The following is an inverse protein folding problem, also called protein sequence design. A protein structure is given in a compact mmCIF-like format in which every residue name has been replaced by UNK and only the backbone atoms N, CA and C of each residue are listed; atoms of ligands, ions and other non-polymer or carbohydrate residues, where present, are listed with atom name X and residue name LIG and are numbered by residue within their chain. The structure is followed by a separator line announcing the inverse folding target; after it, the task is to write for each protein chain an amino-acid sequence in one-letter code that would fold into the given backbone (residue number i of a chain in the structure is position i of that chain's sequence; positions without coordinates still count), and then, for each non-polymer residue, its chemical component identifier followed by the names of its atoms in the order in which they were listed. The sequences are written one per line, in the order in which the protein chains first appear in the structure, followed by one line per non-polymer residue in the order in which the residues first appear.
data_IF_864069458051
#
_entry.id   IF_864069458051
#
_cell.length_a   1.000
_cell.length_b   1.000
_cell.length_c   1.000
_cell.angle_alpha   90.00
_cell.angle_beta   90.00
_cell.angle_gamma   90.00
#
_symmetry.space_group_name_H-M   'P 1'
#
loop_
_entity.id
_entity.type
_entity.pdbx_description
1 polymer ?
#
# COMPACT_ATOMS: atom_id res chain seq x y z
N UNK A 1 36.25 24.58 -48.96
CA UNK A 1 35.72 23.37 -49.28
C UNK A 1 35.72 22.80 -47.74
N UNK A 2 34.11 22.91 -47.96
CA UNK A 2 33.67 21.91 -47.01
C UNK A 2 33.15 20.04 -46.88
N UNK A 3 34.14 19.73 -46.18
CA UNK A 3 34.18 18.26 -46.14
C UNK A 3 32.65 17.74 -44.74
N UNK A 4 31.85 17.24 -45.53
CA UNK A 4 30.72 16.70 -44.55
C UNK A 4 30.95 16.04 -44.38
N UNK A 5 30.95 15.73 -42.56
CA UNK A 5 30.95 14.75 -41.94
C UNK A 5 29.34 14.17 -41.97
N UNK A 6 28.98 13.12 -42.24
CA UNK A 6 27.91 12.34 -42.48
C UNK A 6 27.27 11.75 -40.56
N UNK A 7 26.45 12.55 -40.30
CA UNK A 7 26.32 12.64 -38.69
C UNK A 7 25.27 11.71 -39.03
N UNK A 8 25.43 10.16 -38.86
CA UNK A 8 24.21 9.14 -38.50
C UNK A 8 24.66 9.01 -37.26
N UNK A 9 23.78 9.44 -36.18
CA UNK A 9 23.65 8.57 -34.82
C UNK A 9 23.89 7.02 -34.99
N UNK A 10 24.85 5.93 -34.79
CA UNK A 10 24.34 4.86 -34.94
C UNK A 10 22.88 4.54 -33.81
N UNK A 11 22.04 4.00 -34.01
CA UNK A 11 21.03 3.82 -32.71
C UNK A 11 22.06 2.64 -32.27
N UNK A 12 22.40 3.26 -31.19
CA UNK A 12 22.65 2.29 -29.74
C UNK A 12 22.12 1.04 -29.88
N UNK A 13 22.96 -0.09 -29.74
CA UNK A 13 22.16 -1.71 -29.54
C UNK A 13 21.10 -1.35 -28.16
N UNK A 14 20.42 -2.21 -28.85
CA UNK A 14 19.38 -2.54 -27.34
C UNK A 14 20.01 -2.69 -26.11
N UNK A 15 19.49 -2.42 -25.22
CA UNK A 15 20.34 -2.48 -23.67
C UNK A 15 19.31 -3.34 -23.12
N UNK A 16 19.96 -4.73 -23.05
CA UNK A 16 19.63 -5.90 -22.67
C UNK A 16 19.52 -6.14 -21.16
N UNK A 17 20.12 -5.11 -20.38
CA UNK A 17 20.06 -4.79 -18.53
C UNK A 17 18.70 -5.03 -18.20
N UNK A 18 18.54 -6.12 -16.88
CA UNK A 18 17.46 -6.32 -16.54
C UNK A 18 17.26 -5.22 -15.42
N UNK A 19 16.53 -4.58 -14.69
CA UNK A 19 16.19 -3.60 -14.05
C UNK A 19 14.91 -4.48 -13.20
N UNK A 20 15.85 -4.47 -11.27
CA UNK A 20 15.10 -4.43 -10.31
C UNK A 20 14.31 -3.55 -9.70
N UNK A 21 13.46 -3.34 -9.35
CA UNK A 21 12.86 -2.14 -8.57
C UNK A 21 12.02 -2.43 -7.33
N UNK A 22 12.65 -1.67 -6.18
CA UNK A 22 12.12 -1.83 -4.85
C UNK A 22 11.90 -0.17 -4.76
N UNK A 23 11.14 -0.38 -3.46
CA UNK A 23 10.57 1.11 -3.02
C UNK A 23 9.81 1.08 -1.50
N UNK A 24 9.35 2.02 -1.07
CA UNK A 24 9.20 2.38 0.50
C UNK A 24 9.40 0.97 1.54
N UNK A 25 10.65 1.39 1.93
CA UNK A 25 11.45 0.11 2.76
C UNK A 25 10.94 0.64 4.11
N UNK A 26 10.90 2.14 4.19
CA UNK A 26 11.30 3.16 5.52
C UNK A 26 11.97 2.75 6.52
N UNK A 27 13.20 2.79 6.30
CA UNK A 27 14.10 1.83 7.29
C UNK A 27 14.53 3.04 8.52
N UNK A 28 14.72 3.06 9.34
CA UNK A 28 14.64 4.14 10.19
C UNK A 28 13.69 4.57 10.83
N UNK A 29 13.77 5.77 11.87
CA UNK A 29 12.83 6.09 12.91
C UNK A 29 13.77 5.81 14.57
N UNK A 30 12.57 6.55 15.22
CA UNK A 30 13.22 6.32 16.66
C UNK A 30 12.56 5.04 17.52
N UNK A 31 12.80 4.64 18.49
CA UNK A 31 12.01 4.02 19.35
C UNK A 31 11.61 2.91 18.88
N UNK A 32 10.29 2.32 18.46
CA UNK A 32 9.88 1.49 17.69
C UNK A 32 9.76 0.89 16.56
N UNK A 33 9.93 2.35 15.94
CA UNK A 33 10.23 2.37 14.55
C UNK A 33 11.77 2.34 14.08
N UNK A 34 12.65 1.87 14.66
CA UNK A 34 13.72 0.77 14.69
C UNK A 34 14.15 -0.22 14.58
N UNK A 35 12.62 -0.91 14.65
CA UNK A 35 12.74 -1.99 14.35
C UNK A 35 12.24 -2.46 12.56
N UNK A 36 13.01 -2.83 11.82
CA UNK A 36 12.36 -2.90 10.66
C UNK A 36 12.35 -4.45 10.07
N UNK A 37 11.10 -4.52 10.44
CA UNK A 37 10.84 -5.73 10.53
C UNK A 37 11.29 -6.72 9.07
N UNK A 38 10.94 -5.77 8.09
CA UNK A 38 11.49 -6.88 7.06
C UNK A 38 12.95 -6.88 6.34
N UNK A 39 13.44 -5.99 7.43
CA UNK A 39 15.22 -6.42 7.11
C UNK A 39 15.96 -7.59 6.65
N UNK A 40 15.87 -8.61 7.51
CA UNK A 40 16.18 -10.27 6.79
C UNK A 40 15.98 -10.27 5.49
N UNK A 41 14.60 -10.23 5.06
CA UNK A 41 14.20 -10.47 3.42
C UNK A 41 14.91 -9.63 3.01
N UNK A 42 14.87 -8.40 2.98
CA UNK A 42 16.03 -7.45 2.45
C UNK A 42 17.34 -7.57 2.25
N UNK A 43 18.09 -8.20 3.21
CA UNK A 43 19.47 -8.29 3.12
C UNK A 43 19.33 -9.92 2.39
N UNK A 44 18.16 -10.80 2.42
CA UNK A 44 18.53 -12.08 1.78
C UNK A 44 18.06 -11.52 0.25
N UNK A 45 17.53 -10.26 -0.29
CA UNK A 45 17.52 -10.10 -1.68
C UNK A 45 18.50 -9.76 -2.18
N UNK A 46 19.41 -8.70 -1.64
CA UNK A 46 20.56 -7.95 -1.83
C UNK A 46 21.40 -9.32 -2.15
N UNK A 47 21.84 -10.28 -1.05
CA UNK A 47 22.98 -11.28 -0.83
C UNK A 47 22.51 -11.87 -2.58
N UNK A 48 21.37 -12.17 -2.67
CA UNK A 48 20.74 -13.10 -4.30
C UNK A 48 21.34 -11.71 -5.21
N UNK A 49 20.93 -10.78 -5.51
CA UNK A 49 21.39 -10.06 -6.44
C UNK A 49 22.81 -9.57 -6.47
N UNK A 50 23.52 -9.89 -5.10
CA UNK A 50 25.65 -9.75 -5.34
C UNK A 50 25.98 -10.76 -6.01
N UNK A 51 24.97 -11.96 -5.70
CA UNK A 51 25.59 -13.21 -6.63
C UNK A 51 25.10 -13.47 -8.19
N UNK A 52 24.25 -12.51 -8.66
CA UNK A 52 23.23 -13.46 -10.15
C UNK A 52 24.60 -12.93 -11.17
N UNK A 53 24.45 -13.86 -12.16
CA UNK A 53 25.13 -13.78 -13.60
C UNK A 53 24.28 -12.43 -14.41
N UNK A 54 23.34 -12.04 -13.82
CA UNK A 54 22.37 -11.13 -15.16
C UNK A 54 22.83 -9.94 -14.82
N UNK A 55 23.09 -8.98 -16.08
CA UNK A 55 23.46 -7.56 -16.50
C UNK A 55 22.40 -7.37 -16.00
N UNK A 56 22.02 -6.83 -14.16
CA UNK A 56 21.28 -6.41 -13.69
C UNK A 56 21.58 -4.73 -12.48
N UNK A 57 20.77 -4.22 -12.89
CA UNK A 57 20.56 -2.89 -12.21
C UNK A 57 19.25 -3.04 -10.96
N UNK A 58 19.57 -2.69 -9.97
CA UNK A 58 18.98 -2.16 -9.09
C UNK A 58 18.37 -0.77 -8.62
N UNK A 59 17.39 -0.89 -8.75
CA UNK A 59 16.39 0.64 -8.81
C UNK A 59 15.89 0.74 -7.19
N UNK A 60 16.39 1.52 -6.25
CA UNK A 60 15.62 1.71 -5.35
C UNK A 60 15.00 3.04 -5.01
N UNK A 61 13.29 2.82 -5.70
CA UNK A 61 12.70 4.24 -6.49
C UNK A 61 11.97 4.51 -4.82
N UNK A 62 12.85 5.57 -4.32
CA UNK A 62 12.13 6.56 -3.08
C UNK A 62 11.62 5.95 -1.87
N UNK A 63 11.42 6.46 -1.00
CA UNK A 63 11.24 6.17 0.96
C UNK A 63 12.20 4.82 0.68
N UNK A 64 13.37 4.71 0.67
CA UNK A 64 14.35 3.69 1.66
C UNK A 64 14.04 3.82 3.22
N UNK A 65 14.24 5.16 3.36
CA UNK A 65 14.44 5.62 5.00
C UNK A 65 13.48 6.44 4.95
N UNK A 66 12.78 6.14 6.52
CA UNK A 66 12.25 6.76 7.44
C UNK A 66 13.12 8.15 7.70
N UNK A 67 13.57 8.91 7.10
CA UNK A 67 13.66 10.14 7.67
C UNK A 67 13.15 11.25 8.49
N UNK A 68 11.75 11.19 8.53
CA UNK A 68 10.76 12.51 9.01
C UNK A 68 10.53 11.72 10.19
N UNK A 69 10.82 10.01 10.48
CA UNK A 69 10.65 9.34 11.62
C UNK A 69 12.03 9.82 12.58
N UNK A 70 12.71 10.36 12.84
CA UNK A 70 14.00 10.13 13.34
C UNK A 70 13.24 12.06 13.73
N UNK A 71 13.01 12.16 15.11
CA UNK A 71 12.92 13.48 15.90
C UNK A 71 14.10 13.85 16.54
N UNK A 72 14.93 12.91 17.33
CA UNK A 72 16.42 13.19 17.88
C UNK A 72 17.35 13.87 16.92
N UNK A 73 17.94 13.72 15.42
CA UNK A 73 18.43 13.97 14.58
C UNK A 73 18.55 14.87 13.87
N UNK A 74 19.58 15.54 13.20
CA UNK A 74 18.53 16.82 11.86
C UNK A 74 19.92 16.46 10.21
N UNK A 75 19.94 17.01 9.60
CA UNK A 75 20.47 16.72 8.64
C UNK A 75 21.18 15.32 8.34
N UNK A 76 22.61 15.73 8.13
CA UNK A 76 23.46 14.30 8.11
C UNK A 76 23.76 13.68 9.27
N UNK A 77 23.29 13.90 10.17
CA UNK A 77 23.38 13.50 11.94
C UNK A 77 22.86 12.07 11.56
N UNK A 78 21.46 12.31 10.72
CA UNK A 78 20.59 10.99 10.34
C UNK A 78 21.22 9.80 9.68
N UNK A 79 22.35 10.03 8.97
CA UNK A 79 22.95 9.37 7.95
C UNK A 79 24.09 7.87 9.16
N UNK A 80 24.74 8.81 9.74
CA UNK A 80 25.57 7.85 11.39
C UNK A 80 24.17 7.60 11.91
N UNK A 81 23.50 7.93 12.59
CA UNK A 81 22.50 7.24 13.49
C UNK A 81 22.53 5.56 12.84
N UNK A 82 21.70 5.74 11.32
CA UNK A 82 21.23 4.77 10.26
C UNK A 82 22.52 3.63 9.93
N UNK A 83 24.13 4.60 9.51
CA UNK A 83 24.89 3.65 9.70
C UNK A 83 25.20 2.70 10.90
N UNK A 84 25.05 3.64 12.03
CA UNK A 84 25.43 2.70 13.30
C UNK A 84 24.28 1.67 13.83
N UNK A 85 22.96 1.79 13.55
CA UNK A 85 21.92 1.22 13.43
C UNK A 85 22.00 -0.37 12.51
N UNK A 86 22.30 0.31 11.36
CA UNK A 86 21.89 -1.05 10.20
C UNK A 86 23.16 -1.03 9.25
N UNK A 87 24.50 -1.92 10.16
CA UNK A 87 25.77 -1.91 9.39
C UNK A 87 25.64 -3.53 8.58
N UNK A 88 24.86 -3.84 9.07
CA UNK A 88 24.63 -5.01 7.83
C UNK A 88 23.78 -4.83 6.35
N UNK A 89 23.27 -3.94 6.51
CA UNK A 89 22.54 -2.82 5.46
C UNK A 89 23.27 -2.41 4.38
N UNK A 90 23.76 -1.67 4.93
CA UNK A 90 25.33 -1.07 4.11
C UNK A 90 26.27 -1.92 3.83
N UNK A 91 26.95 -2.82 4.35
CA UNK A 91 27.26 -4.06 4.02
C UNK A 91 26.64 -4.36 2.92
N UNK A 92 25.72 -5.04 2.84
CA UNK A 92 25.48 -5.92 2.33
C UNK A 92 25.02 -4.93 0.68
N UNK A 93 24.60 -3.80 1.00
CA UNK A 93 24.59 -2.79 0.15
C UNK A 93 25.83 -2.62 -1.45
N UNK A 94 27.06 -2.36 -0.08
CA UNK A 94 28.31 -2.57 -0.67
C UNK A 94 28.56 -3.55 -1.94
N UNK A 95 28.34 -4.72 -1.46
CA UNK A 95 28.75 -6.23 -1.56
C UNK A 95 27.49 -5.84 -2.96
N UNK A 96 26.64 -5.72 -2.91
CA UNK A 96 25.66 -5.82 -4.28
C UNK A 96 25.76 -5.09 -4.84
N UNK A 97 26.53 -3.75 -4.64
CA UNK A 97 27.46 -2.44 -5.75
C UNK A 97 28.88 -2.81 -6.13
N UNK A 98 29.18 -4.34 -5.83
CA UNK A 98 30.52 -4.71 -6.53
C UNK A 98 29.87 -5.34 -7.90
N UNK A 99 28.53 -5.59 -8.12
CA UNK A 99 28.67 -6.64 -9.05
C UNK A 99 27.59 -6.22 -10.09
N UNK A 100 25.95 -5.40 -8.96
CA UNK A 100 25.11 -5.15 -9.58
C UNK A 100 24.99 -3.40 -9.13
N UNK A 101 25.28 -2.34 -10.58
CA UNK A 101 24.59 -0.88 -10.26
C UNK A 101 23.59 -0.83 -9.22
N UNK A 102 23.52 -0.04 -8.13
CA UNK A 102 22.41 0.58 -7.52
C UNK A 102 22.30 1.74 -7.10
N UNK A 103 20.87 2.27 -7.83
CA UNK A 103 20.84 3.44 -7.59
C UNK A 103 19.44 3.49 -6.80
N UNK A 104 19.59 4.96 -6.18
CA UNK A 104 18.89 5.04 -5.06
C UNK A 104 18.14 6.88 -5.34
N UNK A 105 16.68 6.64 -5.76
CA UNK A 105 16.13 7.95 -5.65
C UNK A 105 15.26 8.05 -4.42
N UNK A 106 15.35 9.67 -3.83
CA UNK A 106 14.26 10.26 -3.14
C UNK A 106 13.21 9.98 -3.05
N UNK A 107 12.59 9.29 -2.07
CA UNK A 107 11.02 10.08 -1.94
C UNK A 107 10.65 11.16 -1.07
N UNK A 108 9.63 11.00 -0.56
CA UNK A 108 9.37 11.99 0.59
C UNK A 108 9.80 11.42 1.86
N UNK A 109 9.20 10.72 2.50
CA UNK A 109 10.08 10.38 3.96
C UNK A 109 11.58 10.46 4.13
N UNK A 110 12.25 10.18 2.60
CA UNK A 110 13.48 10.84 2.76
C UNK A 110 14.16 11.66 1.26
N UNK A 111 13.21 12.42 2.05
CA UNK A 111 13.55 13.83 0.64
C UNK A 111 14.83 14.61 1.33
N UNK A 112 15.08 14.29 2.12
CA UNK A 112 16.07 15.32 2.73
C UNK A 112 17.70 14.52 2.41
N UNK A 113 17.61 13.52 1.78
CA UNK A 113 18.67 13.01 0.99
C UNK A 113 19.27 13.87 -0.55
N UNK A 114 18.06 14.87 -1.20
CA UNK A 114 18.17 15.58 -2.08
C UNK A 114 18.75 16.95 -1.66
N UNK A 115 18.44 17.08 -0.28
CA UNK A 115 18.99 18.34 0.16
C UNK A 115 20.19 18.51 0.78
N UNK A 116 21.02 17.66 0.59
CA UNK A 116 22.60 18.05 1.24
C UNK A 116 23.24 16.80 0.30
N UNK A 117 24.48 17.69 -0.25
CA UNK A 117 25.29 17.02 -1.17
C UNK A 117 26.10 15.59 -0.47
N UNK A 118 25.96 15.87 1.13
CA UNK A 118 27.10 14.71 1.81
C UNK A 118 26.38 13.71 1.99
N UNK A 119 25.09 13.33 1.74
CA UNK A 119 24.61 12.33 1.65
C UNK A 119 24.86 11.87 0.41
N UNK A 120 25.25 12.02 -0.97
CA UNK A 120 25.79 11.51 -2.20
C UNK A 120 27.19 10.50 -1.93
N UNK A 121 28.02 11.72 -1.16
CA UNK A 121 29.23 11.31 -0.78
C UNK A 121 29.41 10.05 0.29
N UNK A 122 28.30 10.06 0.92
CA UNK A 122 27.92 8.85 1.77
C UNK A 122 27.95 7.70 0.90
N UNK A 123 26.52 7.93 0.40
CA UNK A 123 26.04 6.38 -0.35
C UNK A 123 27.22 5.53 -1.08
N UNK A 124 27.83 6.78 -1.91
CA UNK A 124 28.64 6.39 -2.90
C UNK A 124 29.64 5.19 -2.17
N UNK A 125 30.23 5.36 -0.78
CA UNK A 125 31.09 5.06 -0.44
C UNK A 125 31.28 3.36 0.03
N UNK A 126 29.23 3.50 -0.20
CA UNK A 126 28.75 2.00 -0.33
C UNK A 126 27.92 1.48 -1.39
N UNK A 127 28.80 2.35 -2.66
CA UNK A 127 28.97 1.58 -4.30
C UNK A 127 27.47 2.01 -4.66
N UNK A 128 26.47 2.83 -4.04
CA UNK A 128 24.94 3.35 -4.29
C UNK A 128 24.91 4.68 -4.76
N UNK A 129 24.38 4.77 -6.28
CA UNK A 129 24.46 6.05 -6.51
C UNK A 129 22.74 6.71 -6.14
N UNK A 130 23.36 7.43 -5.63
CA UNK A 130 22.46 8.60 -4.86
C UNK A 130 21.75 9.48 -6.03
N UNK A 131 20.73 9.68 -6.39
CA UNK A 131 20.30 10.64 -7.74
C UNK A 131 19.59 11.92 -7.08
N UNK A 132 19.51 12.68 -6.77
CA UNK A 132 18.94 13.95 -5.78
C UNK A 132 18.23 14.54 -6.71
N UNK A 133 17.39 13.38 -8.09
CA UNK A 133 16.12 13.97 -8.90
C UNK A 133 15.18 13.64 -8.27
N UNK A 134 14.26 14.15 -8.25
CA UNK A 134 12.56 13.59 -8.70
C UNK A 134 12.68 12.14 -9.12
N UNK A 135 13.25 12.28 -10.76
CA UNK A 135 12.43 11.55 -11.30
C UNK A 135 13.89 11.14 -12.45
N UNK A 136 14.25 9.77 -12.45
CA UNK A 136 15.05 9.13 -14.02
C UNK A 136 14.46 8.49 -14.90
N UNK A 137 15.63 8.60 -16.11
CA UNK A 137 15.10 7.37 -17.03
C UNK A 137 16.31 6.24 -17.55
N UNK A 138 15.77 4.96 -17.79
CA UNK A 138 17.00 3.78 -18.14
C UNK A 138 16.25 3.37 -19.73
N UNK A 139 16.90 2.91 -20.00
CA UNK A 139 16.79 2.15 -21.66
C UNK A 139 16.51 0.72 -21.32
N UNK A 140 15.40 0.22 -21.87
CA UNK A 140 15.29 -1.32 -22.16
C UNK A 140 14.90 -1.57 -23.00
N UNK A 141 16.06 -2.41 -23.93
CA UNK A 141 15.72 -2.57 -25.04
C UNK A 141 15.53 -1.67 -26.49
N UNK A 142 14.68 -1.36 -27.13
CA UNK A 142 14.18 -0.54 -27.65
C UNK A 142 13.22 0.35 -26.93
N UNK A 143 12.87 0.78 -25.66
CA UNK A 143 11.64 1.40 -24.95
C UNK A 143 12.65 2.04 -23.83
N UNK A 144 12.05 3.00 -22.97
CA UNK A 144 12.48 3.55 -22.16
C UNK A 144 11.42 3.37 -21.12
N UNK A 145 12.15 3.41 -19.38
CA UNK A 145 11.74 3.21 -18.58
C UNK A 145 11.64 4.80 -17.87
N UNK A 146 10.25 5.16 -16.96
CA UNK A 146 10.73 6.65 -16.16
C UNK A 146 10.09 6.26 -15.07
N UNK A 147 11.22 6.22 -14.38
CA UNK A 147 11.06 6.06 -12.55
C UNK A 147 11.16 7.48 -11.80
N UNK A 148 9.95 7.71 -11.26
CA UNK A 148 9.33 8.58 -10.27
C UNK A 148 9.31 7.67 -8.65
N UNK A 149 9.21 8.62 -7.63
CA UNK A 149 8.94 7.57 -6.25
C UNK A 149 7.71 7.83 -6.31
N UNK A 150 6.48 8.98 -6.91
CA UNK A 150 5.42 9.18 -6.81
C UNK A 150 4.70 10.16 -5.92
N UNK A 151 5.59 10.42 -4.58
CA UNK A 151 4.85 11.85 -4.15
C UNK A 151 4.80 13.04 -4.66
N UNK A 152 5.16 13.28 -5.96
CA UNK A 152 5.11 14.35 -7.04
C UNK A 152 3.39 14.17 -7.12
N UNK A 153 2.77 13.42 -7.50
CA UNK A 153 1.41 13.47 -8.00
C UNK A 153 0.50 13.32 -6.45
N UNK A 154 0.43 13.33 -5.37
CA UNK A 154 0.26 13.17 -4.38
C UNK A 154 0.17 14.82 -3.59
N UNK A 155 -0.84 15.30 -3.99
CA UNK A 155 -0.72 16.83 -3.18
C UNK A 155 -1.03 16.87 -1.49
N UNK A 156 -0.84 16.07 -1.14
CA UNK A 156 0.00 15.62 0.40
C UNK A 156 0.61 15.57 0.72
N UNK A 157 1.87 14.81 0.42
CA UNK A 157 3.08 14.46 0.26
C UNK A 157 4.02 15.21 -1.00
N UNK A 158 3.25 15.98 -1.46
CA UNK A 158 4.06 16.73 -3.08
C UNK A 158 4.95 18.12 -2.11
N UNK A 159 6.25 17.26 -2.48
CA UNK A 159 7.50 18.69 -1.73
C UNK A 159 7.62 20.08 -2.94
N UNK A 160 6.92 20.96 -2.88
CA UNK A 160 7.27 22.04 -3.70
C UNK A 160 8.52 22.79 -4.25
N UNK A 161 9.22 22.68 -2.75
CA UNK A 161 10.74 23.30 -2.99
C UNK A 161 11.87 22.09 -3.10
N UNK A 162 12.02 21.35 -4.27
CA UNK A 162 12.70 20.14 -4.18
C UNK A 162 13.93 20.41 -4.22
N UNK A 163 14.86 19.83 -2.76
CA UNK A 163 16.21 20.19 -2.46
C UNK A 163 16.24 20.95 -1.09
N UNK A 164 14.99 21.43 -0.87
CA UNK A 164 15.11 22.11 0.55
C UNK A 164 14.61 22.09 1.68
N UNK A 165 15.15 21.50 2.38
CA UNK A 165 15.08 20.77 3.69
C UNK A 165 14.00 21.03 4.86
N UNK A 166 13.90 21.73 4.25
CA UNK A 166 12.73 22.57 4.99
C UNK A 166 11.18 22.62 4.68
N UNK A 167 10.92 21.83 3.42
CA UNK A 167 9.52 21.80 2.38
C UNK A 167 9.01 20.45 3.05
N UNK A 168 7.58 21.15 4.03
CA UNK A 168 7.53 19.83 4.69
C UNK A 168 5.55 19.77 4.15
N UNK A 169 5.64 19.10 3.88
CA UNK A 169 4.03 18.85 2.99
C UNK A 169 3.01 18.27 4.15
N UNK A 170 1.97 18.72 3.70
CA UNK A 170 0.75 17.94 5.19
C UNK A 170 0.77 16.70 5.78
N UNK A 171 1.78 15.82 4.99
CA UNK A 171 1.60 14.33 5.10
C UNK A 171 3.11 14.63 5.87
N UNK A 172 3.98 15.65 6.20
CA UNK A 172 4.85 15.36 7.14
C UNK A 172 4.40 15.43 8.30
N UNK A 173 3.52 16.49 8.66
CA UNK A 173 3.12 16.76 9.86
C UNK A 173 2.07 15.94 10.24
N UNK A 174 1.33 14.87 9.72
CA UNK A 174 0.82 14.08 10.20
C UNK A 174 1.40 12.52 10.42
N UNK A 175 2.70 12.68 9.54
CA UNK A 175 3.54 11.50 10.23
C UNK A 175 4.34 11.38 11.47
N UNK A 176 4.94 12.80 11.64
CA UNK A 176 5.41 13.26 12.93
C UNK A 176 5.09 13.45 13.82
N UNK A 177 3.80 14.15 13.66
CA UNK A 177 2.71 13.64 15.50
C UNK A 177 2.15 13.00 15.38
N UNK A 178 1.77 12.04 14.38
CA UNK A 178 0.82 10.82 14.71
C UNK A 178 1.71 9.78 14.98
N UNK A 179 2.27 9.33 13.96
CA UNK A 179 3.02 7.86 13.95
C UNK A 179 4.66 8.47 14.61
N UNK A 180 5.60 9.07 14.77
CA UNK A 180 6.16 9.22 15.36
C UNK A 180 5.99 9.26 17.12
N UNK A 181 5.10 9.60 17.04
CA UNK A 181 4.58 9.90 18.50
C UNK A 181 4.11 8.41 18.81
N UNK A 182 3.60 8.00 18.46
CA UNK A 182 2.49 6.35 18.36
C UNK A 182 3.80 5.58 18.24
N UNK A 183 5.03 5.23 17.14
CA UNK A 183 5.75 4.46 17.80
C UNK A 183 6.77 4.85 19.09
N UNK A 184 6.99 6.31 19.94
CA UNK A 184 7.16 6.34 21.22
C UNK A 184 5.97 5.99 22.21
N UNK A 185 5.34 6.13 22.05
CA UNK A 185 4.48 5.67 23.21
C UNK A 185 3.86 4.06 23.47
N UNK A 186 4.43 3.42 22.09
CA UNK A 186 3.44 1.89 21.89
C UNK A 186 3.81 0.81 23.21
N UNK A 187 4.87 1.36 23.92
CA UNK A 187 5.42 0.95 24.90
C UNK A 187 5.13 0.91 26.04
N UNK A 188 4.13 1.72 26.04
CA UNK A 188 3.03 2.18 26.86
C UNK A 188 1.36 1.35 27.13
N UNK A 189 1.67 0.96 26.19
CA UNK A 189 0.55 0.01 25.96
C UNK A 189 0.55 -1.37 26.37
N UNK A 190 -0.71 -2.11 26.93
CA UNK A 190 -0.18 -3.55 27.29
C UNK A 190 0.47 -4.82 26.31
N UNK A 191 0.12 -4.09 24.75
CA UNK A 191 0.64 -4.87 23.81
C UNK A 191 1.34 -3.54 23.10
N UNK A 192 2.31 -3.96 21.99
CA UNK A 192 3.24 -3.03 21.37
C UNK A 192 2.55 -2.95 19.82
N UNK A 193 1.43 -2.03 19.58
CA UNK A 193 0.69 -1.63 18.69
C UNK A 193 0.62 -0.57 18.17
N UNK A 194 0.71 0.36 18.85
CA UNK A 194 0.66 1.93 18.05
C UNK A 194 2.29 2.26 16.73
N UNK A 195 2.64 1.01 17.02
CA UNK A 195 3.97 1.11 16.10
C UNK A 195 3.11 0.72 14.10
N UNK A 196 2.33 0.04 14.55
CA UNK A 196 1.04 0.15 13.00
C UNK A 196 0.59 0.36 12.53
N UNK A 197 0.31 2.10 13.27
CA UNK A 197 -0.40 3.23 12.35
C UNK A 197 0.29 3.55 11.07
N UNK A 198 1.38 3.12 11.08
CA UNK A 198 2.13 3.57 9.61
C UNK A 198 1.11 2.61 8.19
N UNK A 199 0.83 0.70 8.78
CA UNK A 199 -0.10 0.20 8.10
C UNK A 199 -1.64 0.53 7.90
N UNK A 200 -1.95 1.52 8.68
CA UNK A 200 -3.25 2.08 8.44
C UNK A 200 -3.76 2.12 7.38
N UNK A 201 -3.73 1.95 6.53
CA UNK A 201 -4.29 2.46 5.08
C UNK A 201 -5.80 2.05 4.36
N UNK A 202 -6.58 3.12 4.22
CA UNK A 202 -6.70 4.59 4.32
C UNK A 202 -6.85 4.83 5.48
N UNK A 203 -5.99 6.32 5.67
CA UNK A 203 -6.38 6.99 7.50
C UNK A 203 -7.50 7.01 7.79
N UNK A 204 -8.58 6.96 6.83
CA UNK A 204 -10.38 6.92 7.44
C UNK A 204 -10.39 5.58 8.57
N UNK A 205 -9.59 4.45 8.04
CA UNK A 205 -9.75 3.54 9.01
C UNK A 205 -9.56 3.40 10.16
N UNK A 206 -8.85 4.39 10.83
CA UNK A 206 -7.70 4.68 12.05
C UNK A 206 -9.05 4.31 12.86
N UNK A 207 -9.47 5.66 12.81
CA UNK A 207 -10.73 5.64 14.54
C UNK A 207 -11.47 4.05 14.58
N UNK A 208 -11.47 3.13 13.72
CA UNK A 208 -12.38 2.23 13.96
C UNK A 208 -10.67 0.73 14.12
N UNK A 209 -10.10 1.24 13.48
CA UNK A 209 -8.38 0.40 13.87
C UNK A 209 -8.56 0.71 15.64
N UNK A 210 -8.22 1.95 15.36
CA UNK A 210 -7.87 2.00 17.59
C UNK A 210 -9.06 1.42 18.50
N UNK A 211 -10.19 1.54 17.73
CA UNK A 211 -11.92 0.45 18.18
C UNK A 211 -11.40 -1.17 18.71
N UNK A 212 -10.90 -1.47 17.53
CA UNK A 212 -10.54 -2.74 17.15
C UNK A 212 -9.47 -3.14 18.09
N UNK A 213 -8.18 -2.71 18.29
CA UNK A 213 -7.12 -2.91 18.84
C UNK A 213 -7.40 -2.56 20.41
N UNK A 214 -8.26 -1.84 20.67
CA UNK A 214 -8.60 -1.57 21.99
C UNK A 214 -9.78 -2.94 22.46
N UNK A 215 -10.18 -2.90 21.67
CA UNK A 215 -11.56 -4.53 21.84
C UNK A 215 -10.74 -5.65 22.44
N UNK A 216 -10.14 -5.93 21.10
CA UNK A 216 -9.03 -7.06 21.38
C UNK A 216 -7.73 -7.41 21.78
N UNK A 217 -7.16 -6.42 22.11
CA UNK A 217 -6.02 -6.40 22.75
C UNK A 217 -6.10 -5.65 24.35
N UNK A 218 -6.23 -4.41 24.40
CA UNK A 218 -6.49 -3.61 25.70
C UNK A 218 -7.64 -3.95 26.76
N UNK A 219 -8.73 -4.06 26.30
CA UNK A 219 -10.41 -4.18 27.12
C UNK A 219 -9.40 -5.27 27.99
N UNK A 220 -10.72 -5.34 29.16
CA UNK A 220 -10.32 -6.29 30.30
C UNK A 220 -11.24 -7.67 29.77
N UNK A 221 -10.21 -8.56 29.98
CA UNK A 221 -11.14 -9.83 29.28
C UNK A 221 -12.48 -10.58 30.23
N UNK A 222 -12.94 -9.93 31.09
CA UNK A 222 -13.87 -9.81 31.60
C UNK A 222 -14.98 -9.33 31.04
N UNK A 223 -15.14 -8.26 30.74
CA UNK A 223 -15.74 -7.19 30.20
C UNK A 223 -15.77 -7.74 28.80
N UNK A 224 -14.74 -7.65 28.01
CA UNK A 224 -14.73 -8.42 26.65
C UNK A 224 -15.89 -9.13 26.25
N UNK A 225 -15.32 -10.75 27.51
CA UNK A 225 -16.00 -12.01 27.26
C UNK A 225 -17.57 -11.40 27.25
N UNK A 226 -17.86 -10.52 28.62
CA UNK A 226 -19.09 -10.29 28.91
C UNK A 226 -19.88 -9.60 27.40
N UNK A 227 -19.43 -8.92 26.85
CA UNK A 227 -20.25 -7.86 25.74
C UNK A 227 -20.33 -8.73 24.59
N UNK A 228 -19.43 -10.01 24.21
CA UNK A 228 -19.66 -10.59 23.22
C UNK A 228 -21.00 -11.36 22.65
N UNK A 229 -21.55 -11.54 23.65
CA UNK A 229 -23.10 -12.25 23.72
C UNK A 229 -23.68 -11.06 23.12
N UNK A 230 -23.88 -10.19 23.43
CA UNK A 230 -24.89 -8.69 23.26
C UNK A 230 -24.73 -8.09 21.78
N UNK A 231 -22.99 -8.22 21.57
CA UNK A 231 -22.53 -7.69 20.07
C UNK A 231 -23.15 -8.54 19.01
N UNK A 232 -23.13 -9.80 19.49
CA UNK A 232 -23.73 -11.42 18.98
C UNK A 232 -25.11 -11.02 18.14
N UNK A 233 -25.64 -10.69 19.56
CA UNK A 233 -26.95 -11.07 19.59
C UNK A 233 -27.79 -9.82 18.83
N UNK A 234 -27.20 -8.36 18.57
CA UNK A 234 -27.43 -7.05 18.79
C UNK A 234 -28.33 -7.04 17.43
N UNK A 235 -27.88 -7.28 16.08
CA UNK A 235 -28.24 -7.71 15.02
C UNK A 235 -30.01 -8.08 15.24
N UNK A 236 -29.75 -9.68 15.91
CA UNK A 236 -31.09 -10.34 16.07
C UNK A 236 -31.71 -9.73 16.63
N UNK A 237 -31.42 -8.29 17.90
CA UNK A 237 -32.28 -7.78 19.26
C UNK A 237 -32.82 -6.65 18.07
N UNK A 238 -32.01 -6.01 16.85
CA UNK A 238 -32.41 -4.22 16.46
C UNK A 238 -33.96 -4.94 15.65
N UNK A 239 -33.58 -6.11 14.88
CA UNK A 239 -34.75 -5.96 13.87
C UNK A 239 -35.79 -6.61 14.49
N UNK A 240 -35.82 -7.45 15.88
CA UNK A 240 -36.81 -7.38 16.83
C UNK A 240 -37.37 -6.59 17.37
N UNK A 241 -36.36 -5.03 17.72
CA UNK A 241 -37.09 -4.17 18.13
C UNK A 241 -37.63 -3.30 17.16
N UNK A 242 -37.64 -3.42 15.89
CA UNK A 242 -38.39 -2.34 14.74
C UNK A 242 -39.42 -3.50 14.65
N UNK A 243 -39.69 -5.19 14.59
CA UNK A 243 -40.65 -5.29 14.84
C UNK A 243 -41.70 -5.35 16.00
N UNK A 244 -41.04 -5.27 16.87
CA UNK A 244 -41.93 -5.05 18.48
C UNK A 244 -42.59 -3.27 17.93
N UNK A 245 -41.69 -2.51 17.22
CA UNK A 245 -42.32 -1.35 17.10
C UNK A 245 -43.31 -1.71 15.94
N UNK A 246 -43.49 -1.91 15.45
CA UNK A 246 -44.24 -2.21 13.94
C UNK A 246 -45.98 -2.89 15.43
N UNK A 247 -45.55 -3.95 15.64
CA UNK A 247 -46.52 -4.37 16.93
C UNK A 247 -47.35 -3.26 17.36
N UNK A 248 -46.74 -2.27 18.38
CA UNK A 248 -47.20 -1.18 18.95
C UNK A 248 -47.59 -0.63 18.20
N UNK A 249 -47.68 -0.12 16.72
CA UNK A 249 -48.27 0.54 15.86
C UNK A 249 -49.23 0.01 14.98
N UNK A 250 -49.59 -1.21 15.62
CA UNK A 250 -50.95 -2.38 14.54
C UNK A 250 -50.65 -2.59 13.23
N UNK A 251 -49.41 -2.69 12.80
CA UNK A 251 -48.63 -2.84 11.66
C UNK A 251 -48.53 -4.25 11.26
N UNK A 252 -48.04 -4.95 12.17
CA UNK A 252 -47.47 -6.20 11.97
C UNK A 252 -47.71 -7.40 13.89
N UNK A 253 -48.17 -8.36 13.82
CA UNK A 253 -48.21 -9.03 15.04
C UNK A 253 -47.16 -10.17 15.20
N UNK A 254 -46.13 -9.40 16.24
CA UNK A 254 -44.85 -10.29 16.49
C UNK A 254 -45.61 -11.87 17.23
N UNK A 255 -44.68 -12.81 17.03
CA UNK A 255 -45.29 -14.42 17.77
C UNK A 255 -44.19 -14.58 19.03
N UNK A 256 -44.37 -13.18 20.18
CA UNK A 256 -43.75 -13.58 20.96
C UNK A 256 -43.53 -14.59 22.16
N UNK A 257 -45.01 -15.23 22.20
CA UNK A 257 -45.25 -16.33 23.08
C UNK A 257 -44.72 -17.44 22.33
N UNK A 258 -44.85 -17.91 21.28
CA UNK A 258 -44.14 -18.85 21.16
C UNK A 258 -42.81 -18.84 20.75
N UNK A 259 -41.56 -17.96 21.11
CA UNK A 259 -40.46 -17.18 21.17
C UNK A 259 -40.09 -17.72 22.25
N UNK A 260 -40.68 -17.30 22.99
CA UNK A 260 -40.64 -17.55 24.62
C UNK A 260 -41.07 -19.00 25.12
N UNK A 261 -41.83 -19.70 24.47
CA UNK A 261 -42.59 -21.30 25.27
C UNK A 261 -41.27 -22.12 24.37
N UNK A 262 -40.87 -21.78 23.44
CA UNK A 262 -39.75 -22.73 22.79
C UNK A 262 -38.43 -22.77 23.50
N UNK A 263 -38.02 -21.11 23.67
CA UNK A 263 -36.41 -21.20 24.66
C UNK A 263 -36.95 -21.98 26.37
N UNK A 264 -37.93 -21.81 26.82
CA UNK A 264 -38.35 -22.42 28.64
C UNK A 264 -38.05 -23.83 28.11
N UNK A 265 -38.58 -24.46 26.70
CA UNK A 265 -38.04 -26.00 26.97
C UNK A 265 -36.63 -26.26 27.37
N UNK A 266 -35.41 -25.03 26.92
CA UNK A 266 -34.02 -25.41 27.71
C UNK A 266 -34.10 -25.31 29.19
N UNK A 267 -35.29 -25.26 30.01
CA UNK A 267 -35.21 -25.11 31.33
C UNK A 267 -34.28 -23.44 31.72
N UNK A 268 -33.44 -23.40 32.93
CA UNK A 268 -33.14 -22.32 33.28
C UNK A 268 -31.77 -21.24 32.33
N UNK A 269 -31.68 -22.51 31.33
CA UNK A 269 -30.25 -21.82 30.41
C UNK A 269 -31.07 -20.85 29.38
N UNK A 270 -32.61 -21.54 28.93
CA UNK A 270 -33.40 -20.73 28.32
C UNK A 270 -34.28 -19.89 28.86
N UNK A 271 -34.46 -19.61 29.69
CA UNK A 271 -34.72 -18.34 30.73
C UNK A 271 -33.97 -17.73 30.68
N UNK A 272 -32.92 -17.79 30.77
CA UNK A 272 -31.63 -16.75 30.76
C UNK A 272 -31.46 -16.03 29.79
N UNK A 273 -31.59 -17.26 28.58
CA UNK A 273 -31.20 -16.59 27.21
C UNK A 273 -32.57 -15.69 26.70
N UNK A 274 -33.69 -15.73 27.43
CA UNK A 274 -34.40 -15.02 27.18
C UNK A 274 -34.60 -13.92 27.36
N UNK A 275 -34.10 -13.78 28.97
CA UNK A 275 -34.52 -12.32 29.55
C UNK A 275 -32.84 -11.08 28.99
N UNK A 276 -31.96 -11.97 28.26
CA UNK A 276 -30.81 -11.24 27.66
C UNK A 276 -31.43 -10.83 26.28
N UNK A 277 -32.00 -11.94 25.53
CA UNK A 277 -33.19 -11.32 24.23
C UNK A 277 -33.33 -9.97 24.19
N UNK A 278 -34.75 -10.08 25.75
CA UNK A 278 -35.83 -9.25 25.88
C UNK A 278 -34.53 -7.91 26.04
N UNK A 279 -33.58 -8.11 27.04
CA UNK A 279 -32.76 -6.90 27.61
C UNK A 279 -32.21 -6.19 26.39
N UNK A 280 -31.92 -7.26 25.01
CA UNK A 280 -31.11 -6.75 24.16
C UNK A 280 -31.53 -5.77 23.30
N UNK A 281 -33.07 -6.46 22.83
CA UNK A 281 -34.42 -5.92 22.50
C UNK A 281 -34.62 -4.48 22.91
N UNK A 282 -34.47 -4.54 24.02
CA UNK A 282 -35.06 -3.17 24.83
C UNK A 282 -33.74 -2.00 24.59
N UNK A 283 -32.81 -2.27 24.67
CA UNK A 283 -31.10 -1.57 24.15
C UNK A 283 -31.12 -1.27 23.09
N UNK A 284 -31.79 -2.08 21.95
CA UNK A 284 -31.61 -1.52 20.57
C UNK A 284 -32.38 -0.79 20.03
N UNK A 285 -33.69 -0.82 20.76
CA UNK A 285 -34.85 -0.37 20.51
C UNK A 285 -34.46 1.14 20.94
N UNK A 286 -33.54 1.44 22.35
CA UNK A 286 -33.53 2.56 22.91
C UNK A 286 -32.03 3.49 21.58
N UNK A 287 -31.05 2.44 21.49
CA UNK A 287 -30.49 3.07 20.01
C UNK A 287 -30.82 3.27 18.98
N UNK A 288 -31.74 2.71 18.38
CA UNK A 288 -32.71 2.82 17.39
C UNK A 288 -33.05 4.24 17.26
N UNK A 289 -34.41 4.65 18.65
CA UNK A 289 -34.47 5.55 18.26
C UNK A 289 -33.47 7.13 18.69
N UNK A 290 -32.19 6.40 19.56
CA UNK A 290 -31.51 7.85 19.37
C UNK A 290 -30.36 8.28 18.26
N UNK A 291 -30.76 6.90 17.49
CA UNK A 291 -29.66 6.94 16.19
C UNK A 291 -30.58 7.66 15.12
N UNK A 292 -31.87 7.89 14.81
CA UNK A 292 -32.43 8.85 14.12
C UNK A 292 -32.10 9.97 14.80
N UNK A 293 -32.27 11.01 15.34
CA UNK A 293 -32.04 12.01 15.20
C UNK A 293 -30.43 12.20 15.15
N UNK A 294 -29.86 11.33 15.58
CA UNK A 294 -28.22 11.63 15.31
C UNK A 294 -27.75 11.15 13.47
N UNK A 295 -28.73 10.86 12.85
CA UNK A 295 -28.09 10.46 11.67
C UNK A 295 -28.74 11.59 10.50
N UNK A 296 -30.27 12.31 11.27
CA UNK A 296 -30.54 13.79 10.44
C UNK A 296 -29.13 14.56 11.14
N UNK A 297 -28.80 15.22 12.30
CA UNK A 297 -27.46 15.91 12.46
C UNK A 297 -26.02 15.31 11.77
N UNK A 298 -26.00 13.82 11.69
CA UNK A 298 -24.74 13.58 11.00
C UNK A 298 -25.45 14.25 8.98
N UNK A 299 -26.14 13.61 8.99
CA UNK A 299 -26.38 14.36 7.18
C UNK A 299 -26.35 15.74 7.12
N UNK A 300 -27.25 16.77 7.70
CA UNK A 300 -26.99 17.90 7.78
C UNK A 300 -25.56 18.49 8.30
N UNK A 301 -24.86 17.98 9.23
CA UNK A 301 -23.35 18.53 9.02
C UNK A 301 -22.35 17.89 7.89
N UNK A 302 -22.40 16.71 7.35
CA UNK A 302 -22.12 15.97 6.43
C UNK A 302 -22.55 17.19 5.15
N UNK A 303 -23.75 17.44 4.93
CA UNK A 303 -23.64 18.52 3.60
C UNK A 303 -23.03 19.60 3.62
N UNK A 304 -23.03 20.20 5.37
CA UNK A 304 -22.28 21.30 5.47
C UNK A 304 -21.07 21.70 5.16
N UNK A 305 -20.23 20.31 5.95
CA UNK A 305 -18.66 19.69 5.36
C UNK A 305 -18.77 20.08 3.19
N UNK A 306 -19.28 19.32 3.26
CA UNK A 306 -19.14 19.01 1.64
C UNK A 306 -19.50 20.49 0.78
N UNK A 307 -20.25 21.51 1.65
CA UNK A 307 -20.36 22.66 0.42
C UNK A 307 -19.29 23.21 1.55
N UNK A 308 -18.45 23.37 1.87
CA UNK A 308 -17.03 24.30 2.78
C UNK A 308 -16.17 23.67 1.53
N UNK A 309 -15.96 22.68 1.34
CA UNK A 309 -14.89 22.19 0.79
C UNK A 309 -13.74 21.77 1.59
N UNK A 310 -14.08 21.55 2.80
CA UNK A 310 -13.12 22.12 3.94
C UNK A 310 -11.97 20.77 3.84
N UNK A 311 -12.84 19.50 3.74
CA UNK A 311 -12.70 18.31 3.30
C UNK A 311 -12.98 17.90 2.04
N UNK A 312 -11.71 17.99 1.21
CA UNK A 312 -11.72 17.53 -0.07
C UNK A 312 -12.43 15.99 0.09
N UNK A 313 -13.28 15.38 0.64
CA UNK A 313 -13.90 13.94 0.97
C UNK A 313 -13.69 13.36 -0.26
N UNK A 314 -12.11 12.53 0.09
CA UNK A 314 -11.97 11.50 -0.74
C UNK A 314 -12.60 10.52 -0.30
N UNK A 315 -13.66 10.10 -0.55
CA UNK A 315 -14.82 9.33 -0.87
C UNK A 315 -14.83 8.35 -2.24
N UNK A 316 -14.58 8.84 -3.17
CA UNK A 316 -14.39 8.47 -4.34
C UNK A 316 -13.58 9.27 -5.11
N UNK A 317 -12.16 9.29 -4.53
CA UNK A 317 -10.92 10.17 -4.97
C UNK A 317 -10.18 8.74 -5.48
N UNK A 318 -10.38 8.34 -7.42
CA UNK A 318 -9.25 7.41 -7.46
C UNK A 318 -8.11 7.60 -7.72
N UNK A 319 -7.41 7.22 -6.46
CA UNK A 319 -6.01 7.29 -5.79
C UNK A 319 -4.99 6.96 -6.82
N UNK A 320 -5.25 6.03 -7.84
CA UNK A 320 -4.60 6.24 -8.74
C UNK A 320 -4.73 7.14 -10.02
N UNK A 321 -5.74 8.02 -10.22
CA UNK A 321 -6.24 8.83 -11.50
C UNK A 321 -5.30 9.72 -11.79
N UNK A 322 -3.84 10.46 -10.50
CA UNK A 322 -3.01 11.48 -11.03
C UNK A 322 -2.13 10.73 -11.34
N UNK A 323 -1.60 9.39 -11.04
CA UNK A 323 -0.73 8.61 -11.69
C UNK A 323 -0.88 8.38 -12.97
N UNK A 324 -2.18 7.84 -13.31
CA UNK A 324 -2.63 7.78 -14.88
C UNK A 324 -2.58 9.06 -15.72
N UNK A 325 -3.19 9.93 -14.74
CA UNK A 325 -2.91 11.37 -16.01
C UNK A 325 -1.02 11.92 -16.08
N UNK A 326 -0.77 11.16 -14.93
CA UNK A 326 1.49 11.71 -15.34
C UNK A 326 1.63 10.84 -16.12
N UNK A 327 0.95 9.14 -15.93
CA UNK A 327 2.09 8.28 -17.13
C UNK A 327 1.34 9.07 -18.39
N UNK A 328 0.22 9.37 -18.57
CA UNK A 328 -0.28 9.56 -20.01
C UNK A 328 0.69 11.35 -20.48
N UNK A 329 0.62 12.20 -19.61
CA UNK A 329 1.51 13.17 -20.19
C UNK A 329 3.09 12.74 -20.41
N UNK A 330 3.80 12.18 -19.87
CA UNK A 330 5.08 10.97 -19.94
C UNK A 330 5.14 10.41 -21.09
N UNK A 331 3.94 9.70 -21.40
CA UNK A 331 4.15 8.89 -22.85
C UNK A 331 3.73 9.45 -24.07
N UNK A 332 3.39 10.84 -23.94
CA UNK A 332 2.80 11.91 -24.96
C UNK A 332 3.63 12.53 -25.22
N UNK A 333 4.53 12.98 -24.11
CA UNK A 333 5.98 14.17 -24.80
C UNK A 333 6.82 13.21 -24.75
N UNK A 334 7.03 12.02 -24.24
CA UNK A 334 8.33 11.15 -24.56
C UNK A 334 7.78 9.47 -25.65
N UNK A 335 7.82 9.70 -26.61
CA UNK A 335 6.70 8.21 -26.95
C UNK A 335 8.01 7.12 -26.78
N UNK A 336 9.34 7.54 -26.86
CA UNK A 336 10.24 6.10 -26.56
C UNK A 336 9.89 5.57 -25.20
N UNK A 337 9.18 6.15 -24.21
CA UNK A 337 8.89 5.80 -22.99
C UNK A 337 7.64 5.00 -23.14
N UNK A 338 7.29 3.86 -22.48
CA UNK A 338 6.51 2.53 -22.38
C UNK A 338 6.04 2.26 -20.96
N UNK A 339 6.90 2.39 -20.50
CA UNK A 339 6.71 2.16 -18.31
C UNK A 339 7.36 3.52 -17.64
N UNK A 340 6.05 3.53 -16.92
CA UNK A 340 6.19 4.93 -15.80
C UNK A 340 5.94 3.51 -14.50
N UNK A 341 6.99 3.79 -13.77
CA UNK A 341 7.44 3.25 -12.66
C UNK A 341 7.45 3.87 -11.17
N UNK A 342 6.25 3.93 -10.42
CA UNK A 342 5.95 4.58 -9.28
C UNK A 342 6.09 3.49 -7.56
N UNK A 343 6.37 4.44 -6.67
CA UNK A 343 5.97 3.82 -5.19
C UNK A 343 4.92 4.37 -4.90
N UNK A 344 5.02 5.07 -3.25
CA UNK A 344 4.21 6.15 -2.71
C UNK A 344 3.14 5.44 -2.23
N UNK A 345 2.70 4.81 -3.01
CA UNK A 345 0.85 4.49 -2.70
C UNK A 345 0.90 2.81 -2.08
N UNK A 346 1.75 2.15 -1.73
CA UNK A 346 2.46 1.00 -1.14
C UNK A 346 0.99 -0.16 -1.98
N UNK A 347 0.74 0.20 -3.12
CA UNK A 347 -0.07 -0.81 -3.66
C UNK A 347 0.57 -1.31 -4.68
N UNK A 348 1.19 -2.53 -4.75
CA UNK A 348 1.57 -2.86 -6.21
C UNK A 348 1.10 -3.24 -7.15
N UNK A 349 0.64 -2.68 -8.53
CA UNK A 349 -0.55 -2.63 -8.96
C UNK A 349 0.18 -2.61 -11.40
N UNK A 350 -0.32 -3.38 -12.01
CA UNK A 350 0.08 -3.13 -13.09
C UNK A 350 -1.20 -2.56 -13.51
N UNK A 351 -1.16 -1.48 -14.64
CA UNK A 351 -2.42 -0.73 -15.65
C UNK A 351 -1.75 -0.65 -16.65
N UNK A 352 -2.31 -0.58 -17.68
CA UNK A 352 -2.49 -0.49 -19.21
C UNK A 352 -2.82 1.21 -19.20
N UNK A 353 -2.28 1.89 -20.08
CA UNK A 353 -2.52 3.31 -19.82
C UNK A 353 -1.79 3.95 -21.72
N UNK A 354 -2.43 4.54 -21.91
CA UNK A 354 -2.62 4.81 -23.49
C UNK A 354 -1.50 5.00 -23.74
N UNK A 355 -0.42 4.78 -24.65
CA UNK A 355 1.06 4.80 -24.63
C UNK A 355 1.71 3.93 -24.14
N UNK A 356 1.71 3.10 -22.90
CA UNK A 356 1.71 2.48 -22.32
C UNK A 356 1.73 1.85 -20.69
N UNK A 357 2.78 1.47 -20.19
CA UNK A 357 2.25 0.40 -18.82
C UNK A 357 2.74 1.50 -17.65
N UNK A 358 1.56 1.81 -16.94
CA UNK A 358 1.40 2.30 -15.62
C UNK A 358 1.83 1.31 -14.22
N UNK A 359 3.41 0.87 -13.51
CA UNK A 359 3.43 -0.24 -12.49
C UNK A 359 4.19 0.92 -11.40
N UNK A 360 3.35 0.31 -10.56
CA UNK A 360 3.31 0.84 -9.26
C UNK A 360 4.19 -0.35 -8.15
N UNK A 361 5.64 -0.70 -7.38
CA UNK A 361 7.04 -1.16 -7.07
C UNK A 361 5.86 -1.71 -5.79
N UNK A 362 4.98 -1.29 -4.90
CA UNK A 362 3.97 -1.79 -3.83
C UNK A 362 5.36 -1.17 -2.35
N UNK A 363 5.42 -1.75 -1.48
CA UNK A 363 5.92 -1.43 -0.13
C UNK A 363 7.04 -2.50 0.06
N UNK A 364 7.81 -2.15 1.60
CA UNK A 364 8.04 -3.47 1.87
C UNK A 364 7.86 -3.28 3.48
N UNK A 365 6.90 -3.00 3.64
CA UNK A 365 6.23 -2.59 5.37
C UNK A 365 4.90 -4.04 5.16
N UNK A 366 4.40 -4.01 6.74
CA UNK A 366 3.38 -4.48 6.52
C UNK A 366 2.18 -4.07 6.36
N UNK A 367 1.56 -4.84 6.03
CA UNK A 367 0.20 -4.53 5.11
C UNK A 367 -0.97 -5.08 6.85
N UNK A 368 -1.97 -4.05 6.78
CA UNK A 368 -3.44 -4.57 7.46
C UNK A 368 -4.50 -4.68 6.52
N UNK A 369 -4.84 -5.84 6.85
CA UNK A 369 -6.59 -6.05 5.93
C UNK A 369 -7.53 -6.07 6.92
N UNK A 370 -7.96 -5.23 6.35
CA UNK A 370 -9.52 -5.14 7.27
C UNK A 370 -10.44 -6.07 6.85
N UNK A 371 -11.15 -7.02 7.95
CA UNK A 371 -11.95 -8.02 8.00
C UNK A 371 -12.89 -8.08 8.74
N UNK A 372 -13.73 -7.51 8.15
CA UNK A 372 -15.51 -7.27 8.93
C UNK A 372 -16.05 -8.38 9.75
N UNK A 373 -16.44 -8.51 10.85
CA UNK A 373 -16.89 -9.57 11.48
C UNK A 373 -18.27 -9.98 10.76
N UNK A 374 -17.92 -11.63 11.05
CA UNK A 374 -18.86 -12.43 10.14
C UNK A 374 -20.37 -12.56 10.60
N UNK A 375 -20.96 -11.69 11.76
CA UNK A 375 -22.26 -11.45 12.02
C UNK A 375 -22.10 -9.98 13.44
N UNK A 376 -22.66 -9.28 13.02
CA UNK A 376 -22.52 -7.72 13.99
C UNK A 376 -22.23 -7.16 14.44
N UNK A 377 -21.99 -5.86 14.95
CA UNK A 377 -20.90 -4.56 15.36
C UNK A 377 -20.35 -5.62 15.93
N UNK A 378 -19.88 -6.24 15.64
CA UNK A 378 -18.19 -6.58 16.71
C UNK A 378 -17.39 -5.70 15.66
N UNK A 379 -15.80 -4.78 16.55
CA UNK A 379 -14.91 -4.72 15.97
C UNK A 379 -14.28 -5.29 14.88
N UNK A 380 -14.40 -4.78 13.58
CA UNK A 380 -13.55 -5.52 12.48
C UNK A 380 -12.00 -5.96 12.74
N UNK A 381 -11.70 -7.28 12.59
CA UNK A 381 -10.03 -7.63 12.80
C UNK A 381 -9.31 -6.95 11.52
N UNK A 382 -8.10 -6.41 12.25
CA UNK A 382 -7.21 -6.39 11.00
C UNK A 382 -6.12 -7.42 10.78
N UNK A 383 -5.96 -7.66 10.23
CA UNK A 383 -5.32 -9.28 9.37
C UNK A 383 -3.93 -8.76 9.01
N UNK A 384 -2.86 -8.72 9.59
CA UNK A 384 -1.53 -8.56 9.44
C UNK A 384 -0.89 -9.07 8.18
N UNK A 385 -0.48 -8.88 7.07
CA UNK A 385 0.35 -9.98 6.22
C UNK A 385 1.48 -8.86 5.74
N UNK A 386 2.75 -9.28 5.36
CA UNK A 386 3.84 -8.76 4.43
C UNK A 386 3.61 -8.84 3.30
N UNK A 387 3.86 -7.91 2.24
CA UNK A 387 3.84 -7.82 0.55
C UNK A 387 5.11 -7.27 0.46
N UNK A 388 6.25 -7.85 0.12
CA UNK A 388 7.27 -7.50 -0.15
C UNK A 388 7.68 -7.90 -2.23
N UNK A 389 7.65 -7.01 -2.71
CA UNK A 389 7.57 -7.11 -4.05
C UNK A 389 8.96 -7.05 -4.33
N UNK A 390 9.89 -7.08 -5.59
CA UNK A 390 10.59 -6.63 -6.63
C UNK A 390 9.98 -6.49 -7.87
N UNK A 391 9.81 -5.64 -8.64
CA UNK A 391 9.30 -5.73 -10.10
C UNK A 391 10.66 -6.16 -10.86
N UNK A 392 10.75 -6.95 -11.30
CA UNK A 392 11.72 -6.94 -12.27
C UNK A 392 11.59 -6.94 -13.99
N UNK A 393 12.17 -6.02 -14.48
CA UNK A 393 11.48 -4.87 -15.87
C UNK A 393 12.62 -5.76 -16.28
N UNK A 394 12.73 -6.44 -17.93
CA UNK A 394 13.81 -7.22 -18.81
C UNK A 394 13.20 -6.77 -20.38
N UNK A 395 13.92 -6.37 -21.40
CA UNK A 395 13.73 -6.61 -22.49
C UNK A 395 14.01 -8.15 -22.89
N UNK A 396 12.87 -8.34 -23.93
CA UNK A 396 12.80 -9.97 -24.32
C UNK A 396 12.60 -9.76 -25.71
N UNK A 397 12.37 -10.96 -26.46
CA UNK A 397 12.38 -10.85 -27.93
C UNK A 397 10.76 -10.28 -28.16
N UNK A 398 11.07 -9.44 -29.02
CA UNK A 398 9.61 -8.90 -29.13
C UNK A 398 8.95 -7.62 -28.10
N UNK A 399 9.72 -7.14 -27.38
CA UNK A 399 9.27 -6.11 -26.50
C UNK A 399 9.86 -5.94 -24.90
N UNK A 400 8.98 -6.14 -23.79
CA UNK A 400 9.19 -5.60 -22.58
C UNK A 400 8.79 -6.10 -22.19
N UNK A 401 9.44 -7.06 -20.99
CA UNK A 401 8.61 -7.67 -19.43
C UNK A 401 8.56 -7.21 -18.35
N UNK A 402 7.34 -7.38 -17.83
CA UNK A 402 7.52 -6.56 -16.38
C UNK A 402 6.63 -7.27 -15.81
N UNK A 403 7.80 -7.84 -14.34
CA UNK A 403 7.09 -8.98 -13.65
C UNK A 403 7.36 -8.95 -11.97
N UNK A 404 6.39 -9.42 -10.75
CA UNK A 404 6.80 -9.73 -9.22
C UNK A 404 7.19 -10.37 -9.12
N UNK A 405 8.72 -10.48 -8.29
CA UNK A 405 8.90 -11.49 -7.56
C UNK A 405 8.70 -11.11 -6.38
N UNK A 406 7.89 -12.00 -5.77
CA UNK A 406 7.30 -11.97 -4.45
C UNK A 406 8.38 -12.45 -3.18
N UNK A 407 8.99 -11.81 -2.27
CA UNK A 407 9.70 -12.17 -1.58
C UNK A 407 8.59 -12.66 -0.33
N UNK A 408 9.08 -14.12 -0.19
CA UNK A 408 7.85 -14.74 0.97
C UNK A 408 8.15 -14.34 2.75
N UNK A 409 7.38 -13.80 3.49
CA UNK A 409 7.97 -13.57 4.88
C UNK A 409 6.54 -14.26 5.29
N UNK A 410 6.70 -15.24 6.33
CA UNK A 410 5.27 -15.75 6.70
C UNK A 410 4.10 -14.41 7.34
N UNK A 411 3.32 -14.80 7.47
CA UNK A 411 2.25 -13.77 8.07
C UNK A 411 2.02 -13.72 9.96
N UNK A 412 2.83 -12.33 10.77
CA UNK A 412 2.66 -12.34 11.58
C UNK A 412 1.61 -12.70 12.25
N UNK A 413 0.65 -12.71 11.60
CA UNK A 413 -1.43 -13.15 12.43
C UNK A 413 -1.36 -14.23 13.81
N UNK A 414 -0.29 -15.50 13.44
CA UNK A 414 -0.28 -16.51 14.66
C UNK A 414 0.56 -15.71 16.24
N UNK A 415 1.37 -14.65 15.96
CA UNK A 415 1.91 -14.42 16.84
C UNK A 415 1.34 -12.76 17.24
N UNK A 416 0.83 -12.22 16.87
CA UNK A 416 -0.18 -10.80 16.23
C UNK A 416 -1.61 -10.89 17.09
N UNK A 417 -2.47 -11.89 16.32
CA UNK A 417 -3.50 -12.23 16.82
C UNK A 417 -4.12 -12.78 17.81
N UNK A 418 -5.02 -12.21 18.29
CA UNK A 418 -5.56 -12.80 19.43
C UNK A 418 -6.20 -13.87 18.75
N UNK A 419 -6.32 -14.59 19.83
CA UNK A 419 -7.12 -16.27 19.73
C UNK A 419 -8.95 -15.59 19.61
N UNK A 420 -9.39 -14.64 19.59
CA UNK A 420 -10.13 -14.14 19.58
C UNK A 420 -10.37 -13.50 18.02
N UNK A 421 -9.75 -13.02 17.60
CA UNK A 421 -9.16 -12.36 16.41
C UNK A 421 -9.10 -13.87 15.07
N UNK A 422 -8.09 -14.50 15.45
CA UNK A 422 -8.00 -15.78 14.33
C UNK A 422 -9.03 -16.52 14.95
N UNK A 423 -10.33 -16.77 15.55
CA UNK A 423 -11.33 -17.15 15.55
C UNK A 423 -12.51 -16.60 14.51
N UNK A 424 -12.45 -15.48 14.90
CA UNK A 424 -13.42 -14.38 13.78
C UNK A 424 -12.80 -14.93 12.20
N UNK A 425 -11.78 -14.86 11.65
CA UNK A 425 -11.01 -14.48 10.88
C UNK A 425 -10.82 -15.88 9.97
N UNK A 426 -11.23 -17.53 10.95
CA UNK A 426 -11.02 -18.65 10.31
C UNK A 426 -11.44 -18.47 8.73
N UNK A 427 -10.79 -19.29 7.72
CA UNK A 427 -10.56 -19.16 6.50
C UNK A 427 -10.79 -18.30 5.10
N UNK A 428 -11.07 -16.74 6.56
CA UNK A 428 -10.87 -14.98 5.58
C UNK A 428 -9.52 -14.38 5.34
N UNK A 429 -8.31 -15.32 5.66
CA UNK A 429 -7.15 -15.02 5.64
C UNK A 429 -7.07 -13.99 4.29
N UNK A 430 -6.18 -13.27 4.52
CA UNK A 430 -5.92 -12.08 3.41
C UNK A 430 -5.07 -13.17 2.39
N UNK A 431 -5.75 -13.31 0.85
CA UNK A 431 -4.95 -14.14 -0.79
C UNK A 431 -4.34 -12.33 -0.73
N UNK A 432 -2.42 -12.57 -0.64
CA UNK A 432 -1.85 -11.77 -0.98
C UNK A 432 -1.61 -11.76 -2.68
N UNK A 433 -2.19 -11.53 -3.44
CA UNK A 433 -1.77 -11.65 -4.66
C UNK A 433 -0.90 -10.36 -5.33
N UNK A 434 0.20 -10.40 -5.76
CA UNK A 434 0.99 -9.67 -6.85
C UNK A 434 0.48 -9.46 -8.10
N UNK A 435 0.82 -8.79 -9.50
CA UNK A 435 0.24 -8.39 -10.35
C UNK A 435 0.98 -9.18 -11.46
N UNK A 436 -0.59 -10.05 -12.40
CA UNK A 436 0.40 -10.75 -13.77
C UNK A 436 1.40 -10.54 -14.02
N UNK A 437 2.71 -11.03 -14.14
CA UNK A 437 3.49 -10.63 -15.76
C UNK A 437 2.82 -9.85 -16.71
N UNK A 438 3.28 -8.64 -17.09
CA UNK A 438 2.77 -7.75 -18.48
C UNK A 438 3.58 -7.60 -19.31
N UNK A 439 3.43 -7.84 -20.71
CA UNK A 439 4.18 -8.15 -21.57
C UNK A 439 4.09 -6.51 -22.68
N UNK A 440 4.90 -6.29 -22.99
CA UNK A 440 4.63 -4.76 -24.28
C UNK A 440 5.49 -4.38 -25.23
N UNK A 441 4.89 -4.76 -26.19
CA UNK A 441 5.40 -4.95 -27.54
C UNK A 441 6.53 -3.81 -28.04
N UNK A 442 7.31 -4.51 -28.56
CA UNK A 442 8.52 -3.20 -28.93
C UNK A 442 8.00 -2.28 -30.15
N UNK A 443 8.76 -1.49 -30.42
CA UNK A 443 8.76 -0.36 -31.28
C UNK A 443 8.95 -1.14 -33.05
N UNK A 444 7.53 -1.35 -33.34
CA UNK A 444 7.25 -1.60 -34.64
C UNK A 444 8.08 -1.27 -35.85
N UNK A 445 9.34 -1.32 -35.76
CA UNK A 445 10.08 -0.57 -37.14
C UNK A 445 9.45 0.05 -38.07
N UNK A 446 8.85 1.17 -38.64
CA UNK A 446 7.97 1.25 -39.43
C UNK A 446 8.53 1.69 -40.62
N UNK A 447 9.38 0.74 -41.28
CA UNK A 447 10.40 0.65 -42.27
C UNK A 447 11.08 -0.09 -43.15
N UNK A 448 10.42 -1.35 -43.10
CA UNK A 448 10.63 -2.71 -44.17
C UNK A 448 9.49 -2.66 -45.18
N UNK A 449 9.66 -1.57 -46.22
CA UNK A 449 9.01 -1.73 -47.37
C UNK A 449 9.20 -3.36 -48.06
N UNK A 450 7.86 -3.89 -47.72
CA UNK A 450 7.80 -5.29 -48.99
C UNK A 450 7.90 -4.83 -50.17
N UNK A 451 9.03 -4.85 -50.81
CA UNK A 451 8.97 -4.79 -52.34
C UNK A 451 9.10 -6.35 -52.51
N UNK A 452 7.67 -6.40 -53.20
CA UNK A 452 7.88 -7.39 -54.20
C UNK A 452 8.73 -8.60 -55.10
N UNK A 453 7.93 -9.42 -54.68
CA UNK A 453 7.92 -10.88 -55.39
C UNK A 453 7.11 -12.28 -54.78
N UNK A 454 5.79 -12.44 -55.42
CA UNK A 454 5.39 -13.58 -56.02
C UNK A 454 4.37 -13.42 -55.80
N UNK A 455 3.23 -12.71 -56.90
CA UNK A 455 2.19 -13.02 -57.40
C UNK A 455 1.83 -14.23 -58.15
N UNK A 456 2.14 -15.49 -58.09
CA UNK A 456 1.40 -16.60 -59.47
C UNK A 456 0.87 -17.63 -58.43
N UNK A 457 -0.37 -17.61 -59.42
CA UNK A 457 -1.34 -19.01 -59.31
C UNK A 457 -2.58 -19.19 -57.87
N UNK A 458 -3.53 -18.93 -58.38
CA UNK A 458 -5.12 -19.99 -57.53
C UNK A 458 -6.09 -19.25 -57.94
N UNK A 459 -6.37 -19.57 -59.12
CA UNK A 459 -8.15 -19.73 -59.97
C UNK A 459 -8.86 -20.59 -59.44
N UNK A 460 -9.59 -19.96 -59.10
CA UNK A 460 -10.73 -21.00 -58.73
C UNK A 460 -12.33 -20.35 -58.96
N UNK A 461 -12.13 -20.95 -60.35
CA UNK A 461 -13.91 -21.57 -60.66
C UNK A 461 -15.07 -21.28 -60.26
N UNK A 462 -15.98 -20.54 -60.32
CA UNK A 462 -17.23 -20.65 -60.01
C UNK A 462 -17.72 -21.89 -60.70
N UNK A 463 -18.68 -22.48 -60.47
CA UNK A 463 -19.88 -23.06 -60.57
C UNK A 463 -20.40 -24.24 -59.56
N UNK A 464 -21.35 -23.74 -58.89
CA UNK A 464 -22.99 -24.39 -58.90
C UNK A 464 -23.21 -24.27 -57.54
#
# INVERSE_FOLDING_TARGET
MTDGADGRERAGAPDDRVYYVISDLHIGGDEQLEEAESLPELLGFLDRLATTDEDAELVINGDAFGLWEFTTAEGIEKFELLEETYPELFAALRETGENVPVTLLPGNHDHELAAYDEYVERFAAYNVDLVPEQSITRRVGDRTIHFEHGHQRDPNNRIAEWGNPHATPLGYYYNTLVTSRAGQLSDRGRYNWLKDVQAVTPTERMPVWILSKYFYREMNPLLRYSLVPFLLLFNVSALLAVGAGLDLAGVWSMPVERTAAFLDQFGRAGTAAWFLLVLNVAVAGLLLLVAIPLYFIRRDVRKTVDRFGVFETELTVDAEEPYVEAARDVFEERPETAIFCYGHTHRPMTRAVEGGLLVNTGTWLKRLHRRDGVIGVLPPVFYPSYQLPAVRIAAEDGGVAVEYEQISKPSPSTEELTRTERFLTVGREPVVTLPDRQFIEGRSDGGRRVNDETATLGRATTDE
#
